data_IF_428177065435
#
_entry.id   IF_428177065435
#
_cell.length_a   1.000
_cell.length_b   1.000
_cell.length_c   1.000
_cell.angle_alpha   90.00
_cell.angle_beta   90.00
_cell.angle_gamma   90.00
#
_symmetry.space_group_name_H-M   'P 1'
#
loop_
_entity.id
_entity.type
_entity.pdbx_description
1 polymer ?
#
# COMPACT_ATOMS: atom_id res chain seq x y z
N UNK A 1 6.51 12.94 -12.04
CA UNK A 1 6.35 12.18 -10.72
C UNK A 1 5.17 11.61 -10.52
N UNK A 2 5.19 9.80 -10.28
CA UNK A 2 4.49 9.55 -9.75
C UNK A 2 4.15 9.11 -8.17
N UNK A 3 3.47 9.13 -7.07
CA UNK A 3 3.03 8.70 -6.43
C UNK A 3 2.22 7.63 -5.53
N UNK A 4 2.68 6.38 -5.21
CA UNK A 4 1.91 5.33 -4.92
C UNK A 4 2.11 5.04 -3.71
N UNK A 5 0.82 4.26 -3.14
CA UNK A 5 0.22 4.06 -1.64
C UNK A 5 0.53 2.72 -1.68
N UNK A 6 0.99 1.63 -1.05
CA UNK A 6 1.44 0.23 -0.83
C UNK A 6 0.77 -0.15 0.35
N UNK A 7 -0.01 -1.03 0.38
CA UNK A 7 -0.70 -2.28 1.35
C UNK A 7 -0.02 -3.47 1.28
N UNK A 8 0.65 -3.44 2.21
CA UNK A 8 1.78 -4.48 2.34
C UNK A 8 1.34 -5.62 3.38
N UNK A 9 1.14 -6.72 2.84
CA UNK A 9 0.44 -8.37 3.40
C UNK A 9 1.21 -9.01 3.24
N UNK A 10 1.55 -10.32 4.49
CA UNK A 10 1.89 -11.59 4.88
C UNK A 10 0.92 -12.09 3.55
N UNK A 11 0.91 -13.59 3.07
CA UNK A 11 0.24 -14.65 2.60
C UNK A 11 0.85 -16.08 3.13
N UNK A 12 0.32 -16.64 3.49
CA UNK A 12 0.77 -18.15 3.68
C UNK A 12 0.30 -18.97 2.61
N UNK A 13 1.35 -19.56 1.42
CA UNK A 13 0.99 -20.54 0.55
C UNK A 13 1.69 -21.50 0.56
N UNK A 14 1.67 -22.85 0.42
CA UNK A 14 2.44 -23.69 0.51
C UNK A 14 3.45 -23.80 1.32
N UNK A 15 3.48 -23.30 2.43
CA UNK A 15 3.96 -23.39 3.33
C UNK A 15 5.02 -22.65 3.32
N UNK A 16 5.11 -21.55 2.53
CA UNK A 16 6.02 -20.22 1.61
C UNK A 16 5.50 -19.14 2.74
N UNK A 17 5.75 -18.41 2.99
CA UNK A 17 5.48 -16.58 3.06
C UNK A 17 5.74 -16.10 2.23
N UNK A 18 4.79 -15.60 1.54
CA UNK A 18 5.35 -14.56 0.23
C UNK A 18 4.05 -13.29 0.54
N UNK A 19 5.00 -12.09 0.47
CA UNK A 19 4.26 -10.95 0.57
C UNK A 19 3.78 -10.43 -0.38
N UNK A 20 2.80 -9.93 -0.32
CA UNK A 20 1.69 -9.05 -2.05
C UNK A 20 1.76 -7.79 -1.15
N UNK A 21 1.33 -7.30 -1.92
CA UNK A 21 0.88 -5.46 -1.91
C UNK A 21 0.12 -5.34 -2.76
N UNK A 22 -0.97 -4.27 -2.46
CA UNK A 22 -1.76 -3.33 -3.17
C UNK A 22 -1.19 -2.15 -3.43
N UNK A 23 -1.19 -1.94 -4.70
CA UNK A 23 -0.38 -0.44 -5.21
C UNK A 23 -1.64 0.28 -5.62
N UNK A 24 -1.57 1.57 -4.89
CA UNK A 24 -2.71 2.72 -5.49
C UNK A 24 -1.75 4.23 -6.03
N UNK A 25 -2.17 4.56 -7.42
CA UNK A 25 -1.56 5.62 -7.66
C UNK A 25 -2.32 6.50 -6.42
N UNK A 26 -1.35 7.50 -5.98
CA UNK A 26 -2.43 8.90 -5.78
C UNK A 26 -1.48 9.85 -5.96
N UNK A 27 -2.58 11.25 -5.45
CA UNK A 27 -1.94 12.70 -5.94
C UNK A 27 -0.17 13.33 -5.69
N UNK A 28 0.21 13.48 -6.14
CA UNK A 28 1.94 13.64 -5.71
C UNK A 28 1.88 14.59 -4.62
N UNK A 29 1.15 15.42 -4.29
CA UNK A 29 1.19 16.37 -3.40
C UNK A 29 0.80 15.89 -2.22
N UNK A 30 -0.15 14.45 -2.07
CA UNK A 30 -0.99 14.39 -0.82
C UNK A 30 0.51 13.87 0.37
N UNK A 31 -0.42 14.29 1.51
CA UNK A 31 0.44 14.47 2.35
C UNK A 31 0.44 12.79 3.29
N UNK A 32 1.42 13.29 3.93
CA UNK A 32 1.44 11.32 4.41
C UNK A 32 0.55 11.02 5.40
N UNK A 33 0.13 11.85 6.33
CA UNK A 33 -1.00 12.16 6.90
C UNK A 33 -2.27 11.54 6.26
N UNK A 34 -2.84 12.07 5.05
CA UNK A 34 -4.25 11.69 4.31
C UNK A 34 -3.62 10.53 3.94
N UNK A 35 -2.62 10.05 3.74
CA UNK A 35 -2.01 8.48 2.80
C UNK A 35 -2.32 8.23 3.78
N UNK A 36 -2.16 7.65 5.02
CA UNK A 36 -2.36 7.10 6.23
C UNK A 36 -3.45 6.95 6.18
N UNK A 37 -4.85 7.68 6.57
CA UNK A 37 -5.96 7.78 6.82
C UNK A 37 -6.46 6.88 5.57
N UNK A 38 -6.01 7.30 4.45
CA UNK A 38 -6.99 6.83 3.31
C UNK A 38 -6.57 5.19 3.23
N UNK A 39 -5.23 4.95 3.61
CA UNK A 39 -5.05 3.25 3.79
C UNK A 39 -5.36 2.47 5.04
N UNK A 40 -5.88 3.72 6.20
CA UNK A 40 -6.75 3.08 6.94
C UNK A 40 -8.16 2.23 6.55
N UNK A 41 -8.39 3.09 5.81
CA UNK A 41 -9.95 3.14 4.86
C UNK A 41 -9.83 1.92 4.06
N UNK A 42 -8.92 2.01 3.51
CA UNK A 42 -8.80 0.66 2.28
C UNK A 42 -9.04 -0.70 3.00
N UNK A 43 -7.93 -0.63 3.97
CA UNK A 43 -7.52 -1.69 4.75
C UNK A 43 -9.04 -2.32 5.13
N UNK A 44 -9.84 -1.70 5.79
CA UNK A 44 -11.01 -2.23 6.11
C UNK A 44 -12.06 -2.53 4.98
N UNK A 45 -12.08 -2.56 3.68
CA UNK A 45 -12.44 -2.85 2.76
C UNK A 45 -11.58 -4.15 2.02
N UNK A 46 -10.78 -4.17 2.43
CA UNK A 46 -9.94 -5.33 1.43
C UNK A 46 -9.71 -6.59 2.89
N UNK A 47 -10.12 -7.38 2.30
CA UNK A 47 -10.17 -8.81 3.09
C UNK A 47 -8.75 -9.64 3.51
N UNK A 48 -8.06 -8.72 3.71
CA UNK A 48 -6.58 -9.43 4.38
C UNK A 48 -6.15 -8.37 5.52
N UNK A 49 -5.16 -8.95 6.01
CA UNK A 49 -4.20 -8.65 7.12
C UNK A 49 -3.14 -7.97 7.07
N UNK A 50 -3.44 -6.26 6.20
CA UNK A 50 -2.26 -5.16 6.02
C UNK A 50 -1.34 -5.37 7.01
N UNK A 51 -0.53 -5.78 6.97
CA UNK A 51 0.79 -5.69 7.94
C UNK A 51 1.28 -4.15 8.05
N UNK A 52 1.93 -3.28 6.69
CA UNK A 52 2.19 -2.09 6.67
C UNK A 52 1.55 -1.29 5.72
N UNK A 53 1.59 -0.12 5.72
CA UNK A 53 1.45 0.99 4.66
C UNK A 53 2.95 1.79 4.32
N UNK A 54 3.44 1.51 3.20
CA UNK A 54 3.68 2.05 3.06
C UNK A 54 4.24 3.00 1.60
N UNK A 55 4.87 4.37 0.84
CA UNK A 55 4.54 4.83 0.10
C UNK A 55 5.69 5.14 -1.03
N UNK A 56 5.86 5.03 -1.85
CA UNK A 56 6.86 5.15 -3.06
C UNK A 56 6.71 6.45 -3.76
N UNK A 57 7.65 7.12 -4.60
CA UNK A 57 7.64 8.17 -5.22
C UNK A 57 8.45 8.03 -6.76
N UNK A 58 7.69 7.77 -7.75
CA UNK A 58 9.02 7.22 -8.48
C UNK A 58 8.73 8.24 -9.74
N UNK A 59 9.87 9.22 -10.39
CA UNK A 59 10.58 9.96 -11.47
C UNK A 59 10.31 9.10 -12.62
N UNK A 60 9.35 9.74 -13.50
CA UNK A 60 9.80 9.20 -14.89
C UNK A 60 10.63 9.73 -15.53
N UNK A 61 11.75 9.29 -16.32
CA UNK A 61 12.38 9.68 -17.18
C UNK A 61 12.47 9.94 -18.87
#
# INVERSE_FOLDING_TARGET
LKKVLHLNYGEEKNQKQVVKSYNFEVATNAEDNTLKEVGEELKKLIDKNIDTITTSTKESL
#
